data_IF_871153268162
#
_entry.id   IF_871153268162
#
_cell.length_a   1.000
_cell.length_b   1.000
_cell.length_c   1.000
_cell.angle_alpha   90.00
_cell.angle_beta   90.00
_cell.angle_gamma   90.00
#
_symmetry.space_group_name_H-M   'P 1'
#
loop_
_entity.id
_entity.type
_entity.pdbx_description
1 polymer ?
#
# COMPACT_ATOMS: atom_id res chain seq x y z
N UNK A 1 24.40 10.89 1.70
CA UNK A 1 22.77 11.38 1.20
C UNK A 1 23.41 12.08 -0.07
N UNK A 2 21.91 11.91 -1.30
CA UNK A 2 22.31 12.57 -2.38
C UNK A 2 20.89 13.93 -1.94
N UNK A 3 21.51 15.41 -2.24
CA UNK A 3 20.53 16.40 -2.41
C UNK A 3 19.68 16.48 -3.61
N UNK A 4 18.63 16.32 -3.14
CA UNK A 4 17.56 17.05 -4.20
C UNK A 4 16.58 17.95 -3.76
N UNK A 5 17.32 19.35 -3.68
CA UNK A 5 16.42 20.03 -2.74
C UNK A 5 15.23 20.31 -3.79
N UNK A 6 14.88 20.39 -5.18
CA UNK A 6 13.75 20.23 -5.83
C UNK A 6 13.10 19.08 -6.21
N UNK A 7 13.05 18.13 -5.65
CA UNK A 7 12.84 16.47 -5.67
C UNK A 7 11.14 16.89 -4.80
N UNK A 8 10.20 17.33 -5.43
CA UNK A 8 8.95 17.42 -4.88
C UNK A 8 7.89 16.24 -5.14
N UNK A 9 8.05 15.66 -6.31
CA UNK A 9 7.43 14.35 -6.75
C UNK A 9 8.78 13.22 -7.00
N UNK A 10 8.23 12.17 -6.65
CA UNK A 10 8.74 10.62 -7.13
C UNK A 10 7.73 9.94 -7.31
N UNK A 11 7.85 9.00 -8.39
CA UNK A 11 6.91 7.80 -8.78
C UNK A 11 7.66 7.10 -8.95
N UNK A 12 7.59 5.72 -8.38
CA UNK A 12 8.38 4.58 -8.43
C UNK A 12 7.57 3.36 -8.17
N UNK A 13 8.10 2.21 -9.70
CA UNK A 13 7.37 1.19 -9.61
C UNK A 13 8.90 0.26 -9.08
N UNK A 14 8.13 -0.04 -8.05
CA UNK A 14 9.27 -1.43 -7.68
C UNK A 14 8.72 -2.99 -7.75
N UNK A 15 9.99 -3.64 -8.14
CA UNK A 15 10.04 -5.46 -7.72
C UNK A 15 11.14 -5.58 -7.24
N UNK A 16 10.54 -6.88 -6.50
CA UNK A 16 11.34 -7.49 -5.23
C UNK A 16 12.00 -6.94 -4.47
N UNK A 17 12.19 -5.31 -4.22
CA UNK A 17 12.74 -4.79 -3.01
C UNK A 17 11.62 -4.85 -1.69
N UNK A 18 12.21 -4.70 -0.81
CA UNK A 18 11.67 -5.05 0.42
C UNK A 18 11.58 -3.85 0.60
N UNK A 19 10.45 -3.60 2.09
CA UNK A 19 10.19 -2.60 2.36
C UNK A 19 11.66 -1.52 3.39
N UNK A 20 12.29 -2.18 4.19
CA UNK A 20 13.60 -1.94 4.75
C UNK A 20 14.54 -1.53 3.17
N UNK A 21 14.89 -1.77 2.35
CA UNK A 21 15.33 -1.41 0.98
C UNK A 21 14.82 0.24 0.30
N UNK A 22 13.49 -0.07 0.36
CA UNK A 22 12.59 1.27 0.12
C UNK A 22 12.89 2.66 1.12
N UNK A 23 12.69 2.14 2.46
CA UNK A 23 12.94 2.95 3.60
C UNK A 23 14.14 3.21 3.35
N UNK A 24 15.65 2.50 3.14
CA UNK A 24 17.02 3.20 3.15
C UNK A 24 17.26 4.31 1.52
N UNK A 25 16.34 3.57 0.57
CA UNK A 25 16.61 4.73 -0.43
C UNK A 25 15.86 5.99 -0.10
N UNK A 26 14.72 5.90 0.22
CA UNK A 26 14.01 7.50 0.55
C UNK A 26 14.95 8.39 1.65
N UNK A 27 15.67 7.76 2.84
CA UNK A 27 16.15 8.03 3.51
C UNK A 27 17.47 8.73 2.89
N UNK A 28 18.17 7.92 1.76
CA UNK A 28 19.21 9.37 0.80
C UNK A 28 18.46 9.97 0.03
N UNK A 29 17.34 10.17 -0.21
CA UNK A 29 16.95 11.24 -0.74
C UNK A 29 16.65 12.64 0.54
N UNK A 30 17.47 13.65 0.51
CA UNK A 30 17.31 14.58 1.07
C UNK A 30 16.42 15.28 0.75
N UNK A 31 15.22 15.71 0.62
CA UNK A 31 13.98 15.89 -0.34
C UNK A 31 13.13 16.76 0.70
N UNK A 32 12.38 17.79 0.21
CA UNK A 32 11.07 18.28 0.11
C UNK A 32 10.10 17.76 -0.27
N UNK A 33 9.94 16.22 -0.17
CA UNK A 33 9.19 15.68 -1.08
C UNK A 33 7.53 15.64 -0.78
N UNK A 34 6.33 16.15 -1.95
CA UNK A 34 5.12 16.41 -1.86
C UNK A 34 4.09 15.31 -1.99
N UNK A 35 4.97 14.85 -2.99
CA UNK A 35 3.80 13.61 -4.19
C UNK A 35 4.75 12.50 -3.66
N UNK A 36 4.26 11.13 -3.77
CA UNK A 36 4.63 10.09 -3.58
C UNK A 36 4.28 9.18 -3.98
N UNK A 37 4.37 8.56 -6.02
CA UNK A 37 3.40 7.27 -6.09
C UNK A 37 4.48 6.11 -5.80
N UNK A 38 3.86 5.13 -5.66
CA UNK A 38 4.37 3.96 -5.04
C UNK A 38 3.47 2.77 -5.89
N UNK A 39 3.93 2.28 -7.00
CA UNK A 39 3.79 0.90 -7.46
C UNK A 39 5.03 -0.41 -7.20
N UNK A 40 4.34 -1.58 -6.30
CA UNK A 40 5.03 -2.41 -6.10
C UNK A 40 4.31 -3.58 -6.48
N UNK A 41 4.69 -4.77 -6.49
CA UNK A 41 4.58 -6.14 -7.34
C UNK A 41 5.85 -7.06 -6.47
N UNK A 42 5.37 -7.55 -5.00
CA UNK A 42 6.58 -8.06 -4.11
C UNK A 42 5.61 -9.18 -2.76
N UNK A 43 6.25 -9.80 -2.79
CA UNK A 43 5.84 -11.29 -1.31
C UNK A 43 5.93 -10.42 0.32
N UNK A 44 7.02 -9.12 -0.08
CA UNK A 44 6.84 -8.31 1.38
C UNK A 44 5.58 -8.02 1.67
N UNK A 45 5.18 -8.69 2.99
CA UNK A 45 3.90 -8.46 3.76
C UNK A 45 4.15 -7.21 3.76
N UNK A 46 5.19 -6.55 4.43
CA UNK A 46 5.75 -5.14 5.64
C UNK A 46 5.04 -4.35 4.81
N UNK A 47 4.92 -4.35 3.78
CA UNK A 47 4.12 -2.69 3.06
C UNK A 47 2.74 -2.63 3.55
N UNK A 48 2.07 -3.85 3.64
CA UNK A 48 0.69 -3.42 4.63
C UNK A 48 0.89 -3.25 6.05
N UNK A 49 1.91 -2.85 6.68
CA UNK A 49 1.95 -2.44 8.27
C UNK A 49 1.98 -0.72 7.76
N UNK A 50 0.34 -0.27 8.26
CA UNK A 50 0.03 0.89 8.44
C UNK A 50 0.61 1.43 9.03
N UNK A 51 0.44 1.04 10.82
CA UNK A 51 1.34 1.91 11.86
C UNK A 51 3.39 2.19 11.47
N UNK A 52 3.70 1.02 10.64
CA UNK A 52 5.45 1.75 9.89
C UNK A 52 4.86 2.72 9.24
N UNK A 53 4.38 2.69 8.15
CA UNK A 53 4.28 3.32 6.70
C UNK A 53 3.67 4.94 7.46
N UNK A 54 2.68 4.93 8.63
CA UNK A 54 2.39 6.51 9.32
C UNK A 54 3.76 6.88 9.77
N UNK A 55 4.40 6.11 11.10
CA UNK A 55 5.89 6.40 11.26
C UNK A 55 6.48 7.34 10.57
N UNK A 56 7.14 6.14 9.26
CA UNK A 56 7.58 6.46 8.35
C UNK A 56 7.80 8.03 7.41
N UNK A 57 6.29 7.96 7.13
CA UNK A 57 5.62 9.34 6.91
C UNK A 57 6.12 10.34 7.75
N UNK A 58 5.72 10.41 8.94
CA UNK A 58 5.64 11.30 9.72
C UNK A 58 7.00 11.89 9.99
N UNK A 59 8.47 10.78 10.01
CA UNK A 59 9.66 10.90 10.51
C UNK A 59 10.53 11.44 9.03
N UNK A 60 9.77 10.78 8.25
CA UNK A 60 11.01 11.05 6.86
C UNK A 60 10.64 11.87 5.53
N UNK A 61 8.98 11.77 5.55
CA UNK A 61 8.32 12.83 5.09
C UNK A 61 7.17 13.69 5.34
N UNK A 62 7.54 14.61 5.97
CA UNK A 62 7.23 15.27 7.16
C UNK A 62 6.51 16.79 5.89
N UNK A 63 6.53 16.77 4.76
CA UNK A 63 5.61 17.64 3.53
C UNK A 63 4.97 17.05 2.57
N UNK A 64 4.72 15.57 2.93
CA UNK A 64 3.98 14.41 1.81
C UNK A 64 2.81 15.25 2.10
N UNK A 65 1.77 15.76 0.90
CA UNK A 65 0.95 16.28 0.48
C UNK A 65 -0.13 15.14 -0.26
N UNK A 66 0.63 14.46 -0.92
CA UNK A 66 -0.10 13.50 -1.85
C UNK A 66 0.65 11.98 -1.66
N UNK A 67 -0.83 10.86 -1.43
CA UNK A 67 0.50 9.34 -1.24
C UNK A 67 -0.51 8.73 -1.99
N UNK A 68 0.18 8.02 -3.29
CA UNK A 68 -0.23 6.45 -4.25
C UNK A 68 0.27 5.72 -3.67
N UNK A 69 -0.05 4.48 -3.62
CA UNK A 69 0.16 3.37 -3.01
C UNK A 69 -0.58 1.91 -3.70
N UNK A 70 0.33 1.87 -4.01
CA UNK A 70 -0.46 0.38 -4.74
C UNK A 70 0.24 -0.74 -4.71
N UNK A 71 -0.13 -1.55 -4.45
CA UNK A 71 0.35 -2.99 -3.46
C UNK A 71 -0.24 -3.94 -4.41
N UNK A 72 0.64 -4.94 -5.35
CA UNK A 72 0.14 -6.32 -5.83
C UNK A 72 1.14 -7.38 -5.02
N UNK A 73 0.44 -8.65 -4.93
CA UNK A 73 1.07 -9.83 -4.63
C UNK A 73 0.40 -10.79 -6.22
N UNK A 74 1.42 -12.31 -6.14
CA UNK A 74 0.87 -12.98 -6.58
C UNK A 74 1.35 -13.96 -5.92
N UNK A 75 0.14 -15.13 -5.43
CA UNK A 75 0.75 -16.60 -4.44
C UNK A 75 0.83 -17.33 -5.43
N UNK A 76 1.31 -18.09 -5.46
CA UNK A 76 1.35 -19.55 -6.95
C UNK A 76 0.64 -20.82 -5.46
N UNK A 77 0.10 -21.79 -6.38
CA UNK A 77 -1.24 -22.60 -6.31
C UNK A 77 -0.65 -23.63 -4.96
N UNK A 78 0.92 -23.26 -4.69
CA UNK A 78 1.23 -23.89 -3.32
C UNK A 78 1.55 -23.55 -2.25
N UNK A 79 1.28 -22.29 -1.83
CA UNK A 79 1.35 -21.55 -0.92
C UNK A 79 0.19 -21.53 0.43
N UNK A 80 0.07 -21.87 1.28
CA UNK A 80 -0.80 -21.27 2.22
C UNK A 80 -1.32 -20.23 2.36
N UNK A 81 -2.81 -19.55 2.26
CA UNK A 81 -3.49 -18.04 1.99
C UNK A 81 -2.65 -17.41 3.15
N UNK A 82 -1.71 -16.62 3.26
CA UNK A 82 -0.36 -16.41 3.61
C UNK A 82 -1.56 -16.15 5.49
N UNK A 83 -1.43 -16.52 6.28
CA UNK A 83 -2.38 -16.52 7.39
C UNK A 83 -2.51 -15.36 7.96
N UNK A 84 -1.73 -13.96 7.09
CA UNK A 84 -1.54 -12.55 7.76
C UNK A 84 -2.05 -12.31 6.36
N UNK A 85 -3.30 -11.98 5.93
CA UNK A 85 -4.26 -11.37 5.28
C UNK A 85 -4.02 -9.78 6.72
N UNK A 86 -2.91 -9.21 6.83
CA UNK A 86 -3.21 -8.46 7.81
C UNK A 86 -4.40 -7.38 8.33
N UNK A 87 -4.58 -7.72 9.24
CA UNK A 87 -6.30 -7.06 9.41
C UNK A 87 -6.53 -5.69 8.30
N UNK A 88 -7.65 -5.62 7.45
CA UNK A 88 -7.33 -5.52 6.09
C UNK A 88 -7.94 -3.73 6.68
N UNK A 89 -8.50 -3.34 7.93
CA UNK A 89 -8.27 -2.47 8.22
C UNK A 89 -7.42 -1.18 8.81
N UNK A 90 -5.97 -2.15 8.73
CA UNK A 90 -4.98 -1.29 9.30
C UNK A 90 -5.06 0.33 8.69
N UNK A 91 -5.50 0.28 7.49
CA UNK A 91 -5.84 2.12 6.64
C UNK A 91 -6.48 2.82 7.07
N UNK A 92 -7.43 2.37 8.25
CA UNK A 92 -8.84 3.29 8.34
C UNK A 92 -8.54 4.34 9.57
N UNK A 93 -7.37 4.02 10.43
CA UNK A 93 -7.26 5.09 11.29
C UNK A 93 -7.58 6.54 10.88
N UNK A 94 -7.35 7.40 11.66
CA UNK A 94 -7.76 8.84 11.28
C UNK A 94 -6.48 9.07 10.87
N UNK A 95 -5.28 8.69 10.86
CA UNK A 95 -4.01 9.49 10.06
C UNK A 95 -4.46 9.44 8.58
N UNK A 96 -4.65 8.24 8.16
CA UNK A 96 -4.85 7.59 7.17
C UNK A 96 -6.50 8.26 6.08
N UNK A 97 -7.48 8.19 7.17
CA UNK A 97 -8.52 8.90 6.60
C UNK A 97 -8.71 10.22 6.32
N UNK A 98 -8.09 11.26 7.04
CA UNK A 98 -8.08 12.41 6.97
C UNK A 98 -7.28 13.01 5.82
N UNK A 99 -6.54 12.07 5.29
CA UNK A 99 -5.40 12.70 4.36
C UNK A 99 -5.97 12.65 3.13
N UNK A 100 -7.31 11.35 2.98
CA UNK A 100 -7.26 11.30 1.73
C UNK A 100 -6.68 10.67 0.25
N UNK A 101 -5.64 9.75 0.96
CA UNK A 101 -4.47 9.32 0.18
C UNK A 101 -5.04 8.38 -0.73
N UNK A 102 -4.40 7.97 -1.60
CA UNK A 102 -4.74 6.71 -2.24
C UNK A 102 -4.28 5.18 -2.23
N UNK A 103 -4.57 4.40 -1.34
CA UNK A 103 -4.10 2.75 -1.28
C UNK A 103 -4.74 1.94 -2.39
N UNK A 104 -4.14 0.98 -2.98
CA UNK A 104 -4.40 0.40 -3.96
C UNK A 104 -4.14 -1.02 -4.04
N UNK A 105 -4.86 -1.56 -2.85
CA UNK A 105 -3.77 -3.41 -2.56
C UNK A 105 -4.26 -4.31 -2.63
N UNK A 106 -4.06 -5.03 -3.88
CA UNK A 106 -4.68 -5.90 -4.78
C UNK A 106 -3.92 -7.00 -4.61
N UNK A 107 -4.77 -8.47 -3.82
CA UNK A 107 -4.18 -9.43 -3.81
C UNK A 107 -4.60 -10.61 -4.87
N UNK A 108 -3.79 -10.93 -5.63
CA UNK A 108 -4.74 -12.39 -6.42
C UNK A 108 -4.32 -13.60 -5.88
N UNK A 109 -5.11 -14.53 -5.41
CA UNK A 109 -5.15 -15.64 -5.18
C UNK A 109 -6.00 -16.45 -5.81
N UNK A 110 -5.37 -17.21 -7.17
CA UNK A 110 -5.98 -18.28 -7.80
C UNK A 110 -7.11 -17.76 -8.89
N UNK A 111 -7.91 -17.98 -7.89
CA UNK A 111 -9.46 -17.01 -8.44
C UNK A 111 -9.74 -15.55 -7.61
N UNK A 112 -9.31 -15.46 -7.22
CA UNK A 112 -9.97 -14.09 -6.23
C UNK A 112 -8.99 -12.60 -6.11
N UNK A 113 -9.50 -11.37 -6.70
CA UNK A 113 -8.52 -10.52 -6.14
C UNK A 113 -9.07 -9.37 -5.01
N UNK A 114 -8.68 -9.26 -3.92
CA UNK A 114 -9.41 -8.44 -3.06
C UNK A 114 -8.41 -6.70 -3.36
N UNK A 115 -9.37 -6.01 -3.44
CA UNK A 115 -9.36 -4.80 -3.42
C UNK A 115 -9.32 -3.95 -2.31
N UNK A 116 -8.59 -3.34 -1.54
CA UNK A 116 -8.53 -2.06 -0.50
C UNK A 116 -8.63 -1.04 -0.96
N UNK A 117 -9.79 -0.09 -0.70
CA UNK A 117 -9.72 1.16 -1.05
C UNK A 117 -10.35 2.09 0.37
N UNK A 118 -9.15 2.65 0.95
CA UNK A 118 -9.98 3.59 2.08
C UNK A 118 -11.29 4.29 1.90
N UNK A 119 -11.17 4.90 0.44
CA UNK A 119 -12.71 5.73 0.40
C UNK A 119 -13.69 5.79 -0.17
N UNK A 120 -13.21 3.88 -0.81
CA UNK A 120 -14.39 3.32 -2.06
C UNK A 120 -14.87 1.89 -0.78
N UNK A 121 -15.48 2.29 0.50
CA UNK A 121 -15.71 0.88 1.62
C UNK A 121 -16.24 -0.40 0.69
N UNK A 122 -15.87 -0.73 0.01
CA UNK A 122 -15.79 -1.77 -0.97
C UNK A 122 -15.17 -3.06 -1.15
N UNK A 123 -15.54 -3.94 -0.58
CA UNK A 123 -14.35 -5.28 -0.52
C UNK A 123 -15.19 -5.77 -1.51
N UNK A 124 -14.14 -6.00 -3.14
CA UNK A 124 -14.68 -7.18 -4.15
C UNK A 124 -14.02 -8.33 -3.92
N UNK A 125 -14.92 -9.46 -3.86
CA UNK A 125 -13.88 -10.83 -4.45
C UNK A 125 -14.84 -10.85 -5.50
N UNK A 126 -13.53 -11.67 -6.37
CA UNK A 126 -14.02 -12.09 -7.55
C UNK A 126 -13.86 -13.69 -7.59
N UNK A 127 -14.31 -14.42 -7.77
CA UNK A 127 -14.47 -15.82 -8.37
C UNK A 127 -13.97 -15.71 -9.84
N UNK A 128 -12.57 -16.20 -10.41
CA UNK A 128 -12.37 -16.91 -11.57
C UNK A 128 -13.68 -17.04 -12.84
N UNK A 129 -14.80 -17.29 -12.52
CA UNK A 129 -15.67 -17.28 -13.12
C UNK A 129 -16.51 -15.57 -13.64
N UNK A 130 -16.01 -15.13 -13.07
CA UNK A 130 -16.38 -13.24 -13.70
C UNK A 130 -17.31 -13.27 -12.20
N UNK A 131 -17.91 -14.38 -11.46
CA UNK A 131 -19.21 -13.97 -10.57
C UNK A 131 -18.38 -12.88 -8.92
N UNK A 132 -19.29 -11.53 -9.40
CA UNK A 132 -19.15 -10.70 -8.08
C UNK A 132 -19.92 -10.95 -6.77
N UNK A 133 -18.81 -11.34 -5.74
CA UNK A 133 -19.57 -11.61 -4.67
C UNK A 133 -19.41 -10.36 -3.55
N UNK A 134 -20.58 -9.50 -3.19
CA UNK A 134 -20.52 -8.18 -2.75
C UNK A 134 -20.78 -9.02 -0.96
N UNK A 135 -19.74 -8.29 -0.36
CA UNK A 135 -20.34 -8.36 1.38
C UNK A 135 -19.84 -6.78 1.46
N UNK A 136 -20.90 -6.25 2.47
CA UNK A 136 -20.74 -4.93 2.99
C UNK A 136 -20.94 -5.34 4.45
N UNK A 137 -19.97 -5.10 5.27
CA UNK A 137 -19.85 -5.18 6.35
C UNK A 137 -20.13 -3.67 6.75
N UNK A 138 -21.24 -3.27 7.02
CA UNK A 138 -21.08 -2.18 7.91
C UNK A 138 -21.00 -2.45 9.03
N UNK A 139 -19.77 -1.64 9.04
CA UNK A 139 -19.33 -1.45 10.95
C UNK A 139 -19.93 -0.47 11.48
N UNK A 140 -21.13 -0.48 12.97
CA UNK A 140 -21.11 0.03 13.33
C UNK A 140 -20.58 0.82 13.80
#
# INVERSE_FOLDING_TARGET
PIILSNLTYLSLYIYEISFDEFEIFINKLNSQLKFLSLTTIVEDITYLDANRWEKFILTKLPQLEKFYFKYSSYFAENYETPAYLGQCDQFISSFWLERRWILDIEFEFETVIYSIRPYQKRWYEYDTQNTMINFSHELS
#
